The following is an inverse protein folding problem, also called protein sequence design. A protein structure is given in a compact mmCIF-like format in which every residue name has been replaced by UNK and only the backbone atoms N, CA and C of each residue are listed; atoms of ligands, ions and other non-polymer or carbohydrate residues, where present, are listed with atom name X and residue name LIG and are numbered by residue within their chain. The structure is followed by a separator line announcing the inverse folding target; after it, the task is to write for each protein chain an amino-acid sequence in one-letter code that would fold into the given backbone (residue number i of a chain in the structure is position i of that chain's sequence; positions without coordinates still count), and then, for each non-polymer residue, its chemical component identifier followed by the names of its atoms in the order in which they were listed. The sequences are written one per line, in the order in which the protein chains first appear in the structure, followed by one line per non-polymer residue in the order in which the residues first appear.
data_IF_092456697526
#
_entry.id   IF_092456697526
#
_cell.length_a   1.000
_cell.length_b   1.000
_cell.length_c   1.000
_cell.angle_alpha   90.00
_cell.angle_beta   90.00
_cell.angle_gamma   90.00
#
_symmetry.space_group_name_H-M   'P 1'
#
loop_
_entity.id
_entity.type
_entity.pdbx_description
1 polymer ?
#
# COMPACT_ATOMS: atom_id res chain seq x y z
N UNK A 1 -10.09 -11.69 -12.85
CA UNK A 1 -10.37 -10.74 -12.43
C UNK A 1 -9.33 -10.06 -12.70
N UNK A 2 -9.04 -8.29 -13.00
CA UNK A 2 -7.81 -7.76 -13.58
C UNK A 2 -8.32 -6.28 -12.49
N UNK A 3 -7.57 -6.09 -11.79
CA UNK A 3 -8.14 -4.97 -10.99
C UNK A 3 -6.35 -4.92 -9.88
N UNK A 4 -6.32 -3.52 -9.77
CA UNK A 4 -5.26 -3.10 -8.90
C UNK A 4 -6.14 -2.12 -7.44
N UNK A 5 -5.26 -2.09 -6.68
CA UNK A 5 -5.79 -1.31 -5.29
C UNK A 5 -4.49 -1.01 -4.31
N UNK A 6 -5.21 0.11 -3.78
CA UNK A 6 -3.68 1.18 -3.64
C UNK A 6 -4.41 1.97 -2.64
N UNK A 7 -3.63 2.73 -1.72
CA UNK A 7 -4.19 3.53 -0.78
C UNK A 7 -4.82 4.49 -0.67
N UNK A 8 -4.14 4.80 -2.25
CA UNK A 8 -4.60 6.30 -2.90
C UNK A 8 -6.23 5.87 -3.49
N UNK A 9 -6.66 4.53 -3.47
CA UNK A 9 -8.11 4.20 -3.57
C UNK A 9 -9.26 4.22 -2.45
N UNK A 10 -8.76 4.27 -1.27
CA UNK A 10 -9.41 4.54 -0.47
C UNK A 10 -10.15 6.02 -0.71
N UNK A 11 -11.16 6.74 -1.19
CA UNK A 11 -11.62 7.83 -1.57
C UNK A 11 -13.22 7.30 -2.25
N UNK A 12 -13.76 8.63 -1.77
CA UNK A 12 -15.50 8.37 -1.93
C UNK A 12 -15.86 7.58 -1.56
N UNK A 13 -16.94 6.33 -2.68
CA UNK A 13 -17.18 5.51 -2.16
C UNK A 13 -16.59 4.48 -1.36
N UNK A 14 -14.89 4.25 -1.39
CA UNK A 14 -14.41 3.46 -0.67
C UNK A 14 -14.11 3.82 0.29
N UNK A 15 -14.20 5.13 0.77
CA UNK A 15 -13.95 5.55 2.21
C UNK A 15 -14.59 6.12 2.93
N UNK A 16 -14.89 5.80 4.36
CA UNK A 16 -15.65 5.68 5.46
C UNK A 16 -14.84 6.45 6.78
N UNK A 17 -15.65 6.79 7.75
CA UNK A 17 -15.03 7.30 8.77
C UNK A 17 -15.43 6.64 10.37
N UNK A 18 -14.18 5.67 10.99
CA UNK A 18 -14.76 5.24 12.22
C UNK A 18 -14.37 6.26 13.47
N UNK A 19 -14.87 6.50 14.12
CA UNK A 19 -14.85 6.99 15.56
C UNK A 19 -13.91 5.83 16.53
N UNK A 20 -13.21 5.95 17.38
CA UNK A 20 -12.57 4.80 18.48
C UNK A 20 -12.00 5.64 19.02
N UNK A 21 -12.26 5.21 20.68
CA UNK A 21 -11.99 5.53 21.85
C UNK A 21 -10.74 5.27 22.04
N UNK A 22 -9.51 5.70 22.10
CA UNK A 22 -8.09 5.22 22.50
C UNK A 22 -7.83 4.83 23.79
N UNK A 23 -7.45 3.33 23.94
CA UNK A 23 -7.40 3.04 25.39
C UNK A 23 -6.60 3.50 26.12
N UNK A 24 -5.91 4.11 25.30
CA UNK A 24 -4.84 4.49 26.60
C UNK A 24 -4.69 6.14 27.06
N UNK A 25 -5.74 6.87 26.27
CA UNK A 25 -5.91 8.50 26.50
C UNK A 25 -7.39 8.43 26.61
N UNK A 26 -8.14 7.64 26.55
CA UNK A 26 -9.76 8.16 26.93
C UNK A 26 -10.28 8.80 25.85
N UNK A 27 -9.70 9.36 24.96
CA UNK A 27 -10.40 9.96 23.58
C UNK A 27 -10.22 9.63 22.70
N UNK A 28 -11.72 9.95 22.37
CA UNK A 28 -12.22 9.66 21.35
C UNK A 28 -11.54 10.16 19.84
N UNK A 29 -10.79 9.42 18.99
CA UNK A 29 -10.24 9.65 17.38
C UNK A 29 -11.31 9.37 16.15
N UNK A 30 -11.61 10.03 15.55
CA UNK A 30 -11.95 9.79 14.15
C UNK A 30 -11.14 9.33 13.11
N UNK A 31 -11.18 8.39 12.85
CA UNK A 31 -9.94 8.27 11.48
C UNK A 31 -10.67 7.60 10.06
N UNK A 32 -10.32 7.95 9.03
CA UNK A 32 -10.34 7.19 7.94
C UNK A 32 -9.98 6.00 7.43
N UNK A 33 -11.28 5.18 7.57
CA UNK A 33 -10.79 3.47 6.88
C UNK A 33 -11.35 3.15 5.60
N UNK A 34 -11.53 2.44 5.28
CA UNK A 34 -11.42 1.55 3.79
C UNK A 34 -12.96 0.97 4.07
N UNK A 35 -14.03 1.16 2.92
CA UNK A 35 -15.40 1.09 3.23
C UNK A 35 -15.43 -0.67 2.33
N UNK A 36 -15.31 -1.44 3.39
CA UNK A 36 -14.77 -2.94 3.14
C UNK A 36 -15.98 -3.47 2.06
N UNK A 37 -17.28 -3.03 1.67
CA UNK A 37 -18.39 -3.30 1.44
C UNK A 37 -18.32 -3.02 0.14
N UNK A 38 -17.98 -1.53 -0.15
CA UNK A 38 -17.95 -1.03 -1.61
C UNK A 38 -16.95 -2.08 -2.14
N UNK A 39 -15.94 -1.94 -1.43
CA UNK A 39 -14.47 -2.80 -2.20
C UNK A 39 -14.59 -4.23 -2.72
N UNK A 40 -15.21 -5.02 -1.84
CA UNK A 40 -16.07 -6.20 -1.96
C UNK A 40 -16.93 -6.12 -2.92
N UNK A 41 -18.03 -5.36 -3.21
CA UNK A 41 -18.77 -5.50 -4.11
C UNK A 41 -18.05 -5.02 -5.55
N UNK A 42 -17.29 -4.18 -5.85
CA UNK A 42 -16.05 -3.86 -6.94
C UNK A 42 -15.13 -4.80 -7.32
N UNK A 43 -14.64 -5.70 -6.39
CA UNK A 43 -13.98 -6.81 -6.82
C UNK A 43 -15.19 -8.00 -7.38
N UNK A 44 -16.59 -8.16 -6.91
CA UNK A 44 -17.05 -9.26 -7.35
C UNK A 44 -17.79 -9.07 -8.73
N UNK A 45 -18.05 -7.45 -8.88
CA UNK A 45 -18.47 -7.21 -10.34
C UNK A 45 -17.34 -6.95 -11.45
N UNK A 46 -15.99 -7.33 -10.98
CA UNK A 46 -14.52 -7.26 -12.09
C UNK A 46 -14.82 -8.58 -11.91
N UNK A 47 -15.24 -9.68 -10.97
CA UNK A 47 -15.13 -11.16 -11.33
C UNK A 47 -16.11 -11.21 -12.53
N UNK A 48 -17.52 -11.01 -11.80
CA UNK A 48 -18.53 -11.35 -13.15
C UNK A 48 -18.54 -11.22 -14.22
N UNK A 49 -18.44 -9.82 -14.58
CA UNK A 49 -17.78 -8.96 -15.66
C UNK A 49 -16.93 -9.92 -16.67
N UNK A 50 -15.85 -10.74 -16.48
CA UNK A 50 -14.86 -11.28 -16.80
C UNK A 50 -15.64 -12.82 -17.16
N UNK A 51 -15.83 -13.09 -16.59
CA UNK A 51 -16.65 -14.59 -16.62
C UNK A 51 -18.07 -14.54 -17.57
N UNK A 52 -18.63 -13.23 -17.77
CA UNK A 52 -19.64 -13.04 -19.17
C UNK A 52 -18.84 -12.71 -20.34
N UNK A 53 -17.26 -12.92 -19.95
CA UNK A 53 -16.12 -12.24 -21.16
C UNK A 53 -15.63 -13.95 -21.46
N UNK A 54 -16.42 -15.03 -20.61
CA UNK A 54 -16.01 -16.52 -20.82
C UNK A 54 -13.81 -16.53 -20.17
N UNK A 55 -13.96 -15.15 -19.42
CA UNK A 55 -12.49 -15.53 -19.01
C UNK A 55 -12.51 -15.80 -17.12
N UNK A 56 -12.74 -16.46 -16.79
CA UNK A 56 -12.88 -17.41 -16.00
C UNK A 56 -11.84 -17.23 -14.99
N UNK A 57 -10.87 -16.49 -15.23
CA UNK A 57 -9.92 -16.60 -14.38
C UNK A 57 -8.87 -14.99 -13.98
N UNK A 58 -8.44 -14.39 -13.21
CA UNK A 58 -7.50 -13.35 -13.31
C UNK A 58 -7.00 -13.05 -12.04
N UNK A 59 -6.25 -11.84 -11.53
CA UNK A 59 -5.86 -10.89 -10.69
C UNK A 59 -6.47 -10.19 -9.90
N UNK A 60 -6.35 -9.95 -8.77
CA UNK A 60 -6.23 -8.29 -7.91
C UNK A 60 -5.59 -8.69 -7.09
N UNK A 61 -4.71 -7.41 -7.34
CA UNK A 61 -3.60 -6.68 -6.67
C UNK A 61 -3.90 -5.58 -5.48
N UNK A 62 -3.47 -6.05 -4.37
CA UNK A 62 -3.65 -5.46 -3.13
C UNK A 62 -2.60 -4.89 -2.76
N UNK A 63 -2.32 -3.11 -2.46
CA UNK A 63 -1.37 -2.88 -1.75
C UNK A 63 -1.44 -2.80 0.09
N UNK A 64 -0.05 -3.69 0.31
CA UNK A 64 -0.24 -3.85 1.90
C UNK A 64 -0.50 -2.90 2.76
N UNK A 65 -0.21 -1.53 2.34
CA UNK A 65 -0.77 -0.29 3.10
C UNK A 65 -1.81 -0.32 3.32
N UNK A 66 -2.92 -1.06 2.37
CA UNK A 66 -4.51 -0.38 3.10
C UNK A 66 -4.77 -1.68 4.19
N UNK A 67 -4.08 -2.31 4.44
CA UNK A 67 -4.04 -2.61 6.26
C UNK A 67 -4.60 -1.66 7.54
N UNK A 68 -3.69 -0.15 7.33
CA UNK A 68 -3.65 0.91 8.10
C UNK A 68 -5.28 1.36 7.71
N UNK A 69 -6.16 1.46 6.73
CA UNK A 69 -7.39 1.59 7.07
C UNK A 69 -8.63 0.26 6.81
N UNK A 70 -7.79 -0.57 7.68
CA UNK A 70 -8.94 -1.48 7.79
C UNK A 70 -9.84 -1.13 9.60
N UNK A 71 -10.96 -1.33 9.43
CA UNK A 71 -11.95 -0.89 10.32
C UNK A 71 -11.34 -1.83 11.87
N UNK A 72 -11.76 -1.37 12.95
CA UNK A 72 -11.26 -1.85 13.95
C UNK A 72 -11.71 -3.18 14.31
N UNK A 73 -12.95 -3.28 13.92
CA UNK A 73 -13.07 -4.88 13.86
C UNK A 73 -12.16 -5.70 13.60
N UNK A 74 -11.86 -5.69 11.94
CA UNK A 74 -10.99 -6.48 11.51
C UNK A 74 -9.68 -6.60 12.46
N UNK A 75 -9.15 -5.59 13.09
CA UNK A 75 -7.79 -5.73 13.89
C UNK A 75 -8.10 -6.60 15.49
N UNK A 76 -9.20 -6.45 16.09
CA UNK A 76 -9.14 -7.13 17.19
C UNK A 76 -8.28 -8.43 17.43
N UNK A 77 -8.19 -8.40 18.33
CA UNK A 77 -6.95 -9.06 18.56
C UNK A 77 -5.18 -9.28 18.32
N UNK A 78 -5.01 -8.49 17.28
CA UNK A 78 -3.30 -7.99 16.75
C UNK A 78 -2.87 -7.00 18.00
N UNK A 79 -1.44 -7.76 17.98
CA UNK A 79 -0.78 -6.93 18.72
C UNK A 79 -0.70 -5.23 18.39
N UNK A 80 -0.45 -4.08 18.87
CA UNK A 80 -0.33 -3.51 18.90
C UNK A 80 1.87 -3.13 18.98
N UNK A 81 2.50 -2.54 18.48
CA UNK A 81 4.05 -2.08 18.68
C UNK A 81 4.00 -1.50 19.73
N UNK A 82 5.29 -1.23 20.27
CA UNK A 82 5.57 -0.26 21.17
C UNK A 82 5.71 1.17 20.64
N UNK A 83 5.01 1.13 19.54
CA UNK A 83 4.85 2.81 19.55
C UNK A 83 3.89 2.55 19.08
N UNK A 84 2.55 1.82 19.14
CA UNK A 84 1.38 2.21 19.46
C UNK A 84 0.76 1.43 18.15
N UNK A 85 1.34 1.59 17.42
CA UNK A 85 1.00 1.04 15.71
C UNK A 85 0.47 -0.11 15.72
N UNK A 86 -0.19 -0.19 14.79
CA UNK A 86 -0.70 -1.39 13.95
C UNK A 86 0.60 -2.29 13.84
N UNK A 87 1.26 -3.57 14.42
CA UNK A 87 2.06 -4.49 13.33
C UNK A 87 1.56 -4.92 12.02
N UNK A 88 1.30 -3.93 11.18
CA UNK A 88 0.98 -4.15 9.85
C UNK A 88 1.22 -5.59 9.33
N UNK A 89 2.56 -5.53 9.67
CA UNK A 89 3.42 -6.94 9.01
C UNK A 89 2.64 -8.45 9.28
N UNK A 90 1.85 -7.98 10.82
CA UNK A 90 1.93 -9.23 10.94
C UNK A 90 -0.17 -9.62 10.96
N UNK A 91 -0.74 -8.29 10.25
CA UNK A 91 -1.67 -8.54 9.90
C UNK A 91 -1.99 -9.41 8.12
N UNK A 92 -2.49 -10.53 8.34
CA UNK A 92 -3.14 -11.46 7.36
C UNK A 92 -4.05 -10.94 6.38
N UNK A 93 -3.78 -9.67 6.02
CA UNK A 93 -4.09 -8.68 4.71
C UNK A 93 -5.28 -9.57 3.67
N UNK A 94 -4.61 -10.34 2.97
CA UNK A 94 -4.69 -11.37 2.00
C UNK A 94 -5.77 -12.25 2.66
N UNK A 95 -5.61 -13.25 3.76
CA UNK A 95 -6.83 -13.91 3.96
C UNK A 95 -7.95 -12.98 4.73
N UNK A 96 -7.80 -11.95 4.96
CA UNK A 96 -9.07 -11.37 5.24
C UNK A 96 -9.58 -11.17 3.93
N UNK A 97 -8.86 -10.37 3.18
CA UNK A 97 -9.77 -10.52 1.70
C UNK A 97 -9.88 -10.98 1.02
N UNK A 98 -9.36 -12.40 0.90
CA UNK A 98 -10.12 -13.55 -0.03
C UNK A 98 -11.46 -14.11 0.65
N UNK A 99 -11.40 -14.29 2.15
CA UNK A 99 -12.59 -14.34 3.11
C UNK A 99 -13.59 -13.97 2.45
N UNK A 100 -13.53 -12.93 3.23
CA UNK A 100 -14.79 -11.59 2.66
C UNK A 100 -15.22 -11.85 1.20
N UNK A 101 -14.35 -11.39 0.22
CA UNK A 101 -14.42 -11.49 -1.26
C UNK A 101 -15.01 -13.54 -1.48
N UNK A 102 -14.81 -14.27 -1.12
CA UNK A 102 -15.39 -15.51 -1.05
C UNK A 102 -16.55 -15.03 -0.69
N UNK A 103 -17.11 -15.15 0.35
CA UNK A 103 -18.21 -14.89 0.75
C UNK A 103 -19.09 -13.69 -0.04
N UNK A 104 -19.07 -12.63 -0.53
CA UNK A 104 -19.54 -11.76 -1.25
C UNK A 104 -20.24 -12.21 -2.57
N UNK A 105 -19.14 -12.49 -3.25
CA UNK A 105 -19.31 -13.76 -4.80
C UNK A 105 -20.35 -14.88 -4.35
N UNK A 106 -20.01 -15.12 -3.45
CA UNK A 106 -21.23 -16.63 -2.99
C UNK A 106 -22.35 -15.62 -3.09
N UNK A 107 -23.03 -14.54 -2.17
CA UNK A 107 -23.79 -14.22 -1.96
C UNK A 107 -24.49 -13.81 -3.03
N UNK A 108 -23.48 -13.19 -4.15
CA UNK A 108 -23.85 -12.04 -5.02
C UNK A 108 -24.22 -13.28 -6.09
N UNK A 109 -23.97 -14.22 -6.45
CA UNK A 109 -24.29 -15.29 -7.68
C UNK A 109 -24.81 -16.71 -7.50
N UNK A 110 -25.00 -16.62 -6.17
CA UNK A 110 -24.85 -18.34 -5.23
C UNK A 110 -23.87 -19.34 -6.03
N UNK A 111 -22.86 -18.87 -6.77
CA UNK A 111 -22.06 -19.68 -6.48
C UNK A 111 -20.92 -19.45 -6.25
N UNK A 112 -19.91 -20.72 -6.17
CA UNK A 112 -18.49 -20.73 -5.19
C UNK A 112 -17.57 -20.35 -6.32
N UNK A 113 -16.27 -20.00 -6.04
CA UNK A 113 -15.30 -19.55 -6.79
C UNK A 113 -14.09 -20.05 -5.92
N UNK A 114 -12.79 -20.82 -6.42
CA UNK A 114 -11.37 -20.69 -6.02
C UNK A 114 -10.90 -19.39 -5.88
N UNK A 115 -10.69 -18.90 -4.85
CA UNK A 115 -9.99 -17.74 -4.77
C UNK A 115 -8.90 -17.93 -4.17
N UNK A 116 -7.53 -17.78 -4.39
CA UNK A 116 -6.40 -18.15 -3.85
C UNK A 116 -6.27 -16.93 -3.45
N UNK A 117 -5.42 -16.53 -2.05
CA UNK A 117 -4.60 -15.43 -1.77
C UNK A 117 -3.00 -15.95 -1.92
N UNK A 118 -2.53 -14.81 -2.01
CA UNK A 118 -0.91 -15.09 -2.27
C UNK A 118 -0.42 -13.59 -1.38
N UNK A 119 0.38 -13.68 -0.18
CA UNK A 119 0.77 -11.92 0.29
C UNK A 119 2.77 -12.28 -0.23
N UNK A 120 3.29 -11.27 -0.95
CA UNK A 120 4.47 -11.30 -1.09
C UNK A 120 5.14 -10.66 -0.30
N UNK A 121 6.22 -10.60 0.82
CA UNK A 121 7.43 -9.87 1.05
C UNK A 121 8.03 -10.61 1.63
N UNK A 122 8.45 -11.46 2.87
CA UNK A 122 9.92 -11.77 3.10
C UNK A 122 10.93 -12.05 1.77
N UNK A 123 10.11 -12.82 1.15
CA UNK A 123 10.74 -13.65 -0.23
C UNK A 123 11.24 -12.35 -1.16
N UNK A 124 10.33 -11.21 -1.45
CA UNK A 124 11.54 -10.55 -2.16
C UNK A 124 12.05 -9.36 -1.23
N UNK A 125 12.33 -9.06 -0.56
CA UNK A 125 13.35 -8.25 0.10
C UNK A 125 14.53 -8.40 0.13
N UNK A 126 14.91 -10.25 0.80
CA UNK A 126 16.24 -11.41 0.71
C UNK A 126 16.78 -11.53 -0.96
N UNK A 127 15.84 -11.26 -1.76
CA UNK A 127 16.24 -11.46 -3.25
C UNK A 127 17.93 -11.19 -3.67
N UNK A 128 18.62 -11.44 -4.56
CA UNK A 128 20.03 -11.39 -4.98
C UNK A 128 19.69 -9.91 -5.97
N UNK A 129 20.35 -8.56 -5.26
CA UNK A 129 20.60 -7.39 -6.18
C UNK A 129 20.74 -7.62 -7.21
N UNK A 130 19.68 -7.01 -8.24
CA UNK A 130 20.04 -6.94 -9.87
C UNK A 130 21.16 -5.63 -10.30
N UNK A 131 21.51 -5.95 -11.19
CA UNK A 131 22.60 -5.18 -11.93
C UNK A 131 22.39 -3.63 -11.14
N UNK A 132 21.37 -2.96 -11.64
CA UNK A 132 20.77 -1.86 -11.14
C UNK A 132 21.43 -1.45 -10.11
N UNK A 133 20.33 -2.26 -9.15
CA UNK A 133 20.25 -2.18 -7.50
C UNK A 133 21.80 -2.08 -6.91
N UNK A 134 22.96 -2.81 -7.45
CA UNK A 134 24.40 -2.65 -7.42
C UNK A 134 25.27 -1.60 -7.69
N UNK A 135 24.77 -1.12 -8.56
CA UNK A 135 24.93 0.11 -8.91
C UNK A 135 24.83 1.38 -8.11
N UNK A 136 23.45 1.54 -8.27
CA UNK A 136 22.52 1.97 -7.39
C UNK A 136 23.04 2.28 -5.69
N UNK A 137 23.63 1.27 -5.28
CA UNK A 137 24.15 1.09 -3.97
C UNK A 137 25.58 1.47 -3.91
N UNK A 138 26.54 1.23 -4.72
CA UNK A 138 27.29 1.60 -4.89
C UNK A 138 27.87 3.44 -5.06
N UNK A 139 26.83 3.75 -5.81
CA UNK A 139 26.86 4.94 -5.96
C UNK A 139 26.08 5.77 -5.15
N UNK A 140 25.52 5.45 -4.38
CA UNK A 140 24.82 5.96 -2.83
C UNK A 140 26.06 6.13 -1.85
N UNK A 141 26.57 4.30 -1.66
CA UNK A 141 27.75 4.40 -0.94
C UNK A 141 29.22 5.43 -1.20
N UNK A 142 29.37 5.45 -2.32
CA UNK A 142 30.19 6.59 -2.97
C UNK A 142 29.52 7.86 -2.75
N UNK A 143 28.71 8.30 -3.17
CA UNK A 143 28.05 9.89 -2.47
C UNK A 143 27.78 9.80 -1.29
N UNK A 144 27.78 8.86 -0.01
CA UNK A 144 27.79 9.33 1.39
C UNK A 144 29.19 9.96 1.78
N UNK A 145 30.43 9.15 1.39
CA UNK A 145 31.91 9.56 1.42
C UNK A 145 32.19 10.98 0.55
N UNK A 146 31.35 11.06 -0.28
CA UNK A 146 31.85 12.53 -1.28
C UNK A 146 31.17 13.25 -0.05
N UNK A 147 30.05 13.52 0.09
CA UNK A 147 29.45 14.29 0.78
C UNK A 147 29.78 14.60 2.20
N UNK A 148 30.32 13.86 3.15
CA UNK A 148 31.07 13.92 4.57
C UNK A 148 32.35 15.00 4.10
N UNK A 149 33.15 13.87 3.35
CA UNK A 149 34.70 14.10 3.17
C UNK A 149 34.86 15.14 2.19
N UNK A 150 34.17 15.03 1.03
CA UNK A 150 35.20 16.01 -0.08
C UNK A 150 34.55 17.64 -0.12
N UNK A 151 33.12 17.21 0.04
CA UNK A 151 32.45 18.60 -0.24
C UNK A 151 31.69 18.87 1.62
N UNK A 152 31.99 18.01 2.52
CA UNK A 152 32.34 19.01 4.02
C UNK A 152 30.99 19.68 4.77
N UNK A 153 29.83 18.44 3.90
CA UNK A 153 28.10 18.51 4.25
C UNK A 153 27.72 16.90 5.48
N UNK A 154 26.95 17.73 6.23
CA UNK A 154 26.20 16.84 6.77
C UNK A 154 24.82 17.35 6.67
N UNK A 155 23.88 16.54 7.68
CA UNK A 155 22.51 16.82 7.82
C UNK A 155 21.54 16.29 6.09
N UNK A 156 22.34 15.55 4.99
CA UNK A 156 21.84 15.12 3.76
C UNK A 156 21.45 13.98 3.04
N UNK A 157 20.20 13.87 3.00
CA UNK A 157 20.01 12.54 2.46
C UNK A 157 20.75 12.24 0.72
N UNK A 158 22.07 11.38 0.36
CA UNK A 158 22.33 10.98 0.08
C UNK A 158 21.05 10.38 -1.83
N UNK A 159 21.38 11.11 -2.85
CA UNK A 159 20.44 10.64 -3.61
C UNK A 159 21.35 10.29 -4.83
N UNK A 160 20.00 9.65 -6.15
CA UNK A 160 20.85 9.99 -6.98
C UNK A 160 19.59 10.70 -8.64
N UNK A 161 19.95 11.33 -9.43
CA UNK A 161 18.67 11.55 -10.67
C UNK A 161 19.61 11.16 -12.06
N UNK A 162 18.92 11.07 -12.76
CA UNK A 162 19.28 11.03 -14.49
C UNK A 162 20.21 10.10 -14.44
N UNK A 163 21.50 10.15 -14.91
CA UNK A 163 22.59 8.83 -14.97
C UNK A 163 23.03 8.79 -14.03
N UNK A 164 22.61 8.61 -12.78
CA UNK A 164 23.33 8.11 -11.39
C UNK A 164 24.29 9.60 -10.77
N UNK A 165 23.91 10.70 -11.66
CA UNK A 165 24.08 12.03 -11.09
C UNK A 165 23.50 11.92 -9.45
N UNK A 166 25.25 12.37 -8.87
CA UNK A 166 24.95 12.41 -7.17
C UNK A 166 23.93 13.79 -6.95
N UNK A 167 23.31 13.70 -5.83
CA UNK A 167 22.49 14.72 -5.51
C UNK A 167 22.23 14.81 -3.81
N UNK A 168 22.30 15.86 -3.13
CA UNK A 168 22.20 16.02 -1.98
C UNK A 168 21.18 16.71 -1.37
N UNK A 169 20.53 16.21 -0.46
CA UNK A 169 18.93 16.62 0.13
C UNK A 169 18.98 16.69 1.55
N UNK A 170 18.93 18.33 1.59
CA UNK A 170 18.98 18.57 3.38
C UNK A 170 17.50 17.68 3.76
N UNK A 171 18.29 17.35 5.31
CA UNK A 171 16.67 16.91 5.46
C UNK A 171 15.46 17.64 6.11
N UNK A 172 16.09 18.64 6.50
CA UNK A 172 15.07 19.70 6.69
C UNK A 172 14.03 20.03 5.20
N UNK A 173 14.18 19.70 4.46
CA UNK A 173 13.06 19.49 3.07
C UNK A 173 12.55 18.44 3.12
N UNK A 174 13.01 17.27 4.01
CA UNK A 174 11.90 16.25 4.08
C UNK A 174 11.56 15.68 4.95
N UNK A 175 11.50 16.38 6.08
CA UNK A 175 10.83 16.35 7.26
C UNK A 175 9.61 17.37 7.65
N UNK A 176 8.76 16.59 8.62
CA UNK A 176 7.66 17.92 8.98
C UNK A 176 8.35 18.67 9.80
N UNK A 177 8.52 20.34 10.14
CA UNK A 177 9.02 21.12 10.85
C UNK A 177 8.21 21.09 12.50
N UNK A 178 6.66 20.45 12.19
CA UNK A 178 6.32 20.76 13.37
C UNK A 178 6.21 18.90 14.49
N UNK A 179 6.23 18.02 13.37
CA UNK A 179 6.40 16.73 14.29
C UNK A 179 7.83 15.91 13.82
N UNK A 180 8.67 16.27 12.91
CA UNK A 180 9.96 15.80 12.83
C UNK A 180 9.71 14.55 12.51
N UNK A 181 8.74 14.29 11.57
CA UNK A 181 8.26 13.01 10.62
C UNK A 181 8.88 13.02 9.38
N UNK A 182 9.56 12.05 9.16
CA UNK A 182 9.76 12.31 7.54
C UNK A 182 8.21 12.44 6.54
N UNK A 183 8.14 12.95 5.37
CA UNK A 183 6.66 13.29 4.93
C UNK A 183 7.13 11.80 4.01
N UNK A 184 5.68 11.01 3.88
CA UNK A 184 5.34 9.93 3.22
C UNK A 184 4.82 10.37 1.55
N UNK A 185 5.38 9.96 0.55
CA UNK A 185 5.19 10.46 -0.38
C UNK A 185 4.08 8.99 -1.26
N UNK A 186 3.24 9.78 -1.18
CA UNK A 186 1.88 8.87 -2.10
C UNK A 186 2.35 9.14 -3.82
N UNK A 187 1.39 7.93 -3.90
CA UNK A 187 0.95 8.41 -5.84
C UNK A 187 0.16 9.51 -5.29
N UNK A 188 0.93 10.45 -6.81
CA UNK A 188 0.08 11.42 -7.14
C UNK A 188 -1.56 11.32 -7.08
N UNK A 189 -2.43 11.51 -6.81
CA UNK A 189 -3.67 11.08 -7.29
C UNK A 189 -3.98 11.31 -8.96
N UNK A 190 -5.04 11.23 -9.90
CA UNK A 190 -5.23 11.51 -11.39
C UNK A 190 -3.80 11.85 -11.95
N UNK A 191 -2.32 11.01 -11.46
CA UNK A 191 -1.09 11.30 -12.57
C UNK A 191 -1.25 10.55 -13.20
N UNK A 192 -1.20 10.40 -14.74
CA UNK A 192 -0.23 9.22 -15.18
C UNK A 192 -0.15 7.94 -14.96
N UNK A 193 0.92 8.04 -14.15
CA UNK A 193 0.67 6.81 -13.28
C UNK A 193 -0.36 6.19 -12.60
N UNK A 194 -1.12 6.90 -11.76
CA UNK A 194 -2.13 6.43 -10.73
C UNK A 194 -2.96 5.96 -11.87
N UNK A 195 -3.35 6.94 -13.25
CA UNK A 195 -4.26 6.57 -14.25
C UNK A 195 -3.92 5.25 -15.08
N UNK A 196 -2.70 4.99 -15.18
CA UNK A 196 -2.32 3.85 -15.96
C UNK A 196 -3.09 2.30 -15.65
N UNK A 197 -2.81 2.26 -14.18
CA UNK A 197 -3.88 1.09 -13.43
C UNK A 197 -5.21 0.96 -13.45
N UNK A 198 -5.98 2.04 -13.81
CA UNK A 198 -7.03 2.46 -13.57
C UNK A 198 -7.69 2.09 -15.93
N UNK A 199 -6.21 2.64 -16.68
CA UNK A 199 -6.71 2.16 -18.18
C UNK A 199 -6.27 0.46 -18.19
N UNK A 200 -5.53 -0.39 -17.78
CA UNK A 200 -5.49 -1.49 -17.59
C UNK A 200 -6.26 -2.71 -17.41
N UNK A 201 -6.85 -1.93 -16.45
CA UNK A 201 -8.25 -2.53 -15.17
C UNK A 201 -9.26 -2.66 -16.03
N UNK A 202 -10.13 -4.49 -15.89
CA UNK A 202 -11.25 -4.29 -16.49
C UNK A 202 -12.05 -3.22 -16.31
N UNK A 203 -12.74 -2.89 -17.07
CA UNK A 203 -14.30 -2.36 -17.10
C UNK A 203 -14.73 -3.06 -16.70
N UNK A 204 -15.68 -2.46 -16.12
CA UNK A 204 -16.76 -2.85 -15.18
C UNK A 204 -18.31 -2.19 -15.40
N UNK A 205 -18.35 -0.92 -15.94
CA UNK A 205 -19.33 -0.25 -16.82
C UNK A 205 -20.11 -0.81 -17.76
#
# INVERSE_FOLDING_TARGET
ACLAISVEDVEGDYATEETITNPATGQEETRKIMNMDKLMDRSVRTMIKREEQGKEFGVIVVAEGLAEYLPHSYLEGIPRDDHGHIAISQINLCQILTKHLSAAYETATGKTRKINGLQLGYESRCTQPTAFDVMLGSQLGVGAFRALVEEGLDGVMVSVKNQFDLRYVPFEELVDPENLVTVVRYIKTNSDFHKLARYLEQDID
#
